data_IF_651754526502
#
_entry.id   IF_651754526502
#
_cell.length_a   1.000
_cell.length_b   1.000
_cell.length_c   1.000
_cell.angle_alpha   90.00
_cell.angle_beta   90.00
_cell.angle_gamma   90.00
#
_symmetry.space_group_name_H-M   'P 1'
#
loop_
_entity.id
_entity.type
_entity.pdbx_description
1 polymer ?
#
# COMPACT_ATOMS: atom_id res chain seq x y z
N UNK A 1 5.32 12.29 16.56
CA UNK A 1 4.44 13.48 17.52
C UNK A 1 4.91 14.67 17.67
N UNK A 2 5.75 14.56 17.77
CA UNK A 2 6.12 15.98 17.78
C UNK A 2 5.84 17.54 16.43
N UNK A 3 5.80 16.28 15.14
CA UNK A 3 5.89 16.77 14.16
C UNK A 3 4.54 17.36 13.70
N UNK A 4 3.77 16.25 14.29
CA UNK A 4 2.20 16.58 13.89
C UNK A 4 1.48 17.34 14.81
N UNK A 5 2.31 17.63 15.45
CA UNK A 5 1.89 18.91 16.60
C UNK A 5 1.61 20.28 15.97
N UNK A 6 2.61 20.08 15.09
CA UNK A 6 2.71 21.82 14.03
C UNK A 6 1.37 21.69 13.45
N UNK A 7 0.71 21.13 12.91
CA UNK A 7 -0.38 20.77 12.31
C UNK A 7 -2.03 21.15 12.56
N UNK A 8 -1.56 19.72 14.01
CA UNK A 8 -2.89 19.29 14.13
C UNK A 8 -3.07 20.46 15.52
N UNK A 9 -4.47 20.90 15.65
CA UNK A 9 -4.90 21.25 16.70
C UNK A 9 -4.76 20.54 17.83
N UNK A 10 -5.29 19.11 18.01
CA UNK A 10 -4.88 18.27 18.96
C UNK A 10 -3.68 17.23 18.58
N UNK A 11 -4.04 16.49 19.34
CA UNK A 11 -2.76 15.09 18.93
C UNK A 11 -2.94 14.19 20.43
N UNK A 12 -3.52 12.76 20.55
CA UNK A 12 -3.87 12.35 21.34
C UNK A 12 -2.44 10.74 20.72
N UNK A 13 -2.11 9.99 21.95
CA UNK A 13 -1.30 8.97 21.75
C UNK A 13 -2.37 7.37 22.31
N UNK A 14 -2.14 6.72 21.31
CA UNK A 14 -3.25 5.77 21.73
C UNK A 14 -2.19 4.24 21.06
N UNK A 15 -2.35 3.12 21.25
CA UNK A 15 -2.38 2.07 20.85
C UNK A 15 -3.48 1.66 19.95
N UNK A 16 -3.01 1.13 18.95
CA UNK A 16 -4.58 0.12 18.16
C UNK A 16 -5.04 -0.45 18.98
N UNK A 17 -4.95 -1.41 19.81
CA UNK A 17 -5.52 -2.24 20.73
C UNK A 17 -6.11 -1.63 21.87
N UNK A 18 -6.58 0.17 22.33
CA UNK A 18 -7.01 0.61 23.24
C UNK A 18 -7.94 1.43 22.53
N UNK A 19 -9.18 0.59 22.15
CA UNK A 19 -10.09 0.61 21.66
C UNK A 19 -11.49 1.71 22.49
N UNK A 20 -11.63 1.00 23.40
CA UNK A 20 -12.34 1.70 24.72
C UNK A 20 -11.87 3.56 24.20
N UNK A 21 -10.53 3.40 24.72
CA UNK A 21 -9.61 4.59 24.97
C UNK A 21 -9.94 6.00 23.89
N UNK A 22 -9.86 4.79 22.25
CA UNK A 22 -10.13 5.52 20.68
C UNK A 22 -11.63 6.13 20.83
N UNK A 23 -12.60 4.98 21.21
CA UNK A 23 -14.17 5.84 21.58
C UNK A 23 -14.27 6.66 22.10
N UNK A 24 -13.58 6.96 23.55
CA UNK A 24 -13.39 7.68 24.32
C UNK A 24 -13.49 9.24 23.87
N UNK A 25 -12.18 9.23 23.16
CA UNK A 25 -11.68 10.76 22.62
C UNK A 25 -12.53 10.81 21.69
N UNK A 26 -12.96 10.49 20.83
CA UNK A 26 -13.92 10.28 19.75
C UNK A 26 -15.37 11.45 19.90
N UNK A 27 -15.55 10.56 21.06
CA UNK A 27 -16.56 10.98 21.58
C UNK A 27 -17.01 12.73 22.56
N UNK A 28 -15.56 12.24 23.49
CA UNK A 28 -15.06 14.11 24.15
C UNK A 28 -14.74 14.89 22.79
N UNK A 29 -14.02 14.97 22.07
CA UNK A 29 -13.73 15.49 20.61
C UNK A 29 -15.07 16.20 19.90
N UNK A 30 -16.49 15.26 19.73
CA UNK A 30 -17.48 15.58 19.16
C UNK A 30 -16.95 15.12 17.71
N UNK A 31 -16.19 14.12 17.25
CA UNK A 31 -15.58 14.01 15.75
C UNK A 31 -16.78 13.35 15.07
N UNK A 32 -17.25 13.72 13.84
CA UNK A 32 -18.01 13.59 13.06
C UNK A 32 -17.24 12.64 11.68
N UNK A 33 -16.09 13.22 11.61
CA UNK A 33 -15.69 12.71 10.28
C UNK A 33 -13.83 12.11 10.63
N UNK A 34 -13.40 11.46 9.75
CA UNK A 34 -12.35 10.27 10.19
C UNK A 34 -11.45 9.79 8.77
N UNK A 35 -10.16 10.14 9.14
CA UNK A 35 -9.77 9.21 7.99
C UNK A 35 -8.57 8.10 8.49
N UNK A 36 -8.09 7.53 7.55
CA UNK A 36 -7.07 6.57 8.24
C UNK A 36 -5.78 6.91 7.18
N UNK A 37 -4.75 7.32 8.06
CA UNK A 37 -3.28 7.74 7.19
C UNK A 37 -2.51 6.59 7.73
N UNK A 38 -1.43 6.31 7.13
CA UNK A 38 -0.46 5.66 7.24
C UNK A 38 -0.40 4.08 7.45
N UNK A 39 0.60 3.11 8.18
CA UNK A 39 0.52 1.89 8.03
C UNK A 39 1.08 1.55 9.17
N UNK A 40 -0.45 0.86 9.35
CA UNK A 40 -0.38 -0.21 11.19
C UNK A 40 0.34 -2.00 10.44
N UNK A 41 1.29 -2.32 11.57
CA UNK A 41 2.13 -3.75 10.79
C UNK A 41 1.47 -4.47 12.19
N UNK A 42 1.66 -5.67 11.04
CA UNK A 42 0.95 -7.07 11.56
C UNK A 42 1.47 -6.88 13.19
N UNK A 43 2.77 -6.95 13.37
CA UNK A 43 3.07 -7.26 14.73
C UNK A 43 2.57 -6.51 16.16
N UNK A 44 1.76 -5.77 15.57
CA UNK A 44 0.72 -4.87 16.91
C UNK A 44 -0.01 -6.15 17.23
N UNK A 45 -0.70 -6.89 16.60
CA UNK A 45 -1.49 -8.35 16.74
C UNK A 45 -0.78 -8.96 17.48
N UNK A 46 0.45 -9.28 17.95
CA UNK A 46 1.50 -9.78 18.73
C UNK A 46 1.22 -9.13 20.26
N UNK A 47 0.67 -7.83 20.01
CA UNK A 47 1.13 -6.91 21.85
C UNK A 47 -0.25 -7.77 22.18
N UNK A 48 -1.31 -8.62 21.95
CA UNK A 48 -2.50 -8.89 23.05
C UNK A 48 -2.93 -8.21 24.46
N UNK A 49 -1.75 -8.20 24.91
CA UNK A 49 -1.52 -7.60 26.23
C UNK A 49 -1.78 -5.69 26.36
N UNK A 50 -1.97 -5.39 25.42
CA UNK A 50 -2.37 -3.67 25.36
C UNK A 50 -4.11 -3.90 24.58
N UNK A 51 -4.21 -4.76 24.47
CA UNK A 51 -5.97 -4.92 23.70
C UNK A 51 -6.88 -4.87 24.84
N UNK A 52 -7.55 -3.90 24.85
CA UNK A 52 -8.83 -4.34 25.39
C UNK A 52 -9.63 -4.49 25.78
N UNK A 53 -11.12 -5.39 26.21
CA UNK A 53 -12.34 -6.12 25.90
C UNK A 53 -12.42 -6.11 24.30
N UNK A 54 -12.94 -4.78 24.05
CA UNK A 54 -13.64 -3.92 23.08
C UNK A 54 -12.38 -4.99 22.02
N UNK A 55 -11.38 -4.35 21.89
CA UNK A 55 -10.32 -4.35 20.83
C UNK A 55 -10.30 -6.20 20.44
N UNK A 56 -10.83 -6.86 21.88
CA UNK A 56 -10.45 -8.26 21.72
C UNK A 56 -11.54 -9.06 21.22
N UNK A 57 -13.10 -8.67 20.81
CA UNK A 57 -14.50 -8.58 20.67
C UNK A 57 -14.32 -8.67 19.21
N UNK A 58 -13.57 -7.13 18.59
CA UNK A 58 -13.47 -6.94 16.78
C UNK A 58 -12.71 -8.10 16.67
N UNK A 59 -11.67 -8.78 16.89
CA UNK A 59 -10.94 -9.68 16.67
C UNK A 59 -11.09 -11.12 16.60
N UNK A 60 -12.17 -11.29 16.86
CA UNK A 60 -13.03 -12.25 17.80
C UNK A 60 -14.21 -12.36 16.43
N UNK A 61 -14.67 -11.61 16.17
CA UNK A 61 -15.38 -11.21 15.02
C UNK A 61 -14.83 -11.28 13.55
N UNK A 62 -13.64 -11.20 13.48
CA UNK A 62 -13.05 -11.51 12.38
C UNK A 62 -12.66 -12.96 11.83
N UNK A 63 -13.61 -13.63 11.14
CA UNK A 63 -12.96 -14.81 10.61
C UNK A 63 -12.05 -15.39 9.86
N UNK A 64 -11.22 -14.27 9.43
CA UNK A 64 -9.81 -14.19 9.14
C UNK A 64 -9.57 -13.09 9.05
N UNK A 65 -8.08 -12.71 9.80
CA UNK A 65 -7.25 -11.69 10.30
C UNK A 65 -6.09 -11.33 9.02
N UNK A 66 -7.13 -11.39 7.93
CA UNK A 66 -6.23 -10.05 6.56
C UNK A 66 -6.79 -9.19 7.23
N UNK A 67 -5.79 -8.39 6.70
CA UNK A 67 -5.97 -7.00 6.62
C UNK A 67 -6.78 -6.14 6.66
N UNK A 68 -7.51 -5.88 5.39
CA UNK A 68 -8.46 -5.91 4.96
C UNK A 68 -9.82 -5.80 6.12
N UNK A 69 -10.35 -7.07 6.24
CA UNK A 69 -11.30 -7.70 6.78
C UNK A 69 -11.43 -6.50 8.28
N UNK A 70 -9.78 -6.57 9.17
CA UNK A 70 -9.70 -6.29 10.46
C UNK A 70 -9.98 -4.89 10.27
N UNK A 71 -9.46 -3.80 8.76
CA UNK A 71 -10.12 -2.60 8.66
C UNK A 71 -11.18 -2.18 8.40
N UNK A 72 -12.53 -3.82 7.87
CA UNK A 72 -13.48 -2.64 7.47
C UNK A 72 -14.36 -3.09 8.91
N UNK A 73 -14.21 -4.11 9.79
CA UNK A 73 -14.68 -4.03 10.97
C UNK A 73 -14.20 -2.71 11.70
N UNK A 74 -13.27 -2.02 11.79
CA UNK A 74 -12.83 -0.91 12.16
C UNK A 74 -13.62 0.28 12.06
N UNK A 75 -13.61 0.22 10.52
CA UNK A 75 -14.52 1.54 10.01
C UNK A 75 -15.96 0.82 10.73
N UNK A 76 -16.26 0.00 10.22
CA UNK A 76 -17.72 0.04 11.43
C UNK A 76 -17.98 0.45 12.57
N UNK A 77 -17.35 0.01 13.23
CA UNK A 77 -17.00 0.43 14.48
C UNK A 77 -17.39 2.08 14.73
N UNK A 78 -16.60 2.80 13.90
CA UNK A 78 -16.29 4.13 13.72
C UNK A 78 -17.94 4.57 13.45
N UNK A 79 -18.76 3.67 12.53
CA UNK A 79 -20.12 4.22 11.61
C UNK A 79 -21.16 4.10 12.88
N UNK A 80 -20.88 2.66 13.34
CA UNK A 80 -22.06 2.63 14.43
C UNK A 80 -22.08 3.86 15.70
N UNK A 81 -20.63 4.95 15.82
CA UNK A 81 -20.03 6.24 16.69
C UNK A 81 -21.26 7.43 15.89
N UNK A 82 -21.32 6.55 14.81
CA UNK A 82 -21.68 8.09 13.79
C UNK A 82 -20.75 9.32 13.40
N UNK A 83 -19.56 8.12 12.99
CA UNK A 83 -18.62 9.13 11.86
C UNK A 83 -18.24 8.07 10.91
N UNK A 84 -18.04 9.20 9.91
CA UNK A 84 -18.24 8.95 8.80
C UNK A 84 -16.73 8.57 8.22
N UNK A 85 -16.61 7.57 7.89
CA UNK A 85 -15.32 6.88 7.76
C UNK A 85 -14.68 7.83 6.16
N UNK A 86 -13.78 8.79 5.76
CA UNK A 86 -12.89 9.43 4.50
C UNK A 86 -12.52 8.43 3.64
N UNK A 87 -12.57 8.00 2.56
CA UNK A 87 -11.10 8.40 1.37
C UNK A 87 -10.19 9.25 1.38
N UNK A 88 -9.11 8.52 1.74
CA UNK A 88 -8.09 8.97 2.01
C UNK A 88 -7.46 9.44 0.82
N UNK A 89 -8.59 9.71 -0.61
CA UNK A 89 -7.71 9.73 -1.71
C UNK A 89 -8.06 11.45 -1.97
N UNK A 90 -8.97 12.00 -1.08
CA UNK A 90 -9.58 13.40 -0.74
C UNK A 90 -8.35 14.31 -0.52
N UNK A 91 -7.25 13.99 0.33
CA UNK A 91 -6.53 14.41 0.81
C UNK A 91 -4.97 14.55 0.34
N UNK A 92 -4.85 13.63 -0.46
CA UNK A 92 -3.71 12.89 -1.38
C UNK A 92 -3.98 12.98 -3.17
N UNK A 93 -4.67 13.69 -3.82
CA UNK A 93 -4.81 13.75 -4.74
C UNK A 93 -3.65 13.87 -5.62
N UNK A 94 -3.00 15.07 -5.11
CA UNK A 94 -1.58 15.34 -5.60
C UNK A 94 -0.57 14.41 -5.33
N UNK A 95 -0.79 13.26 -4.60
CA UNK A 95 0.41 12.02 -4.85
C UNK A 95 -0.29 10.96 -5.87
N UNK A 96 -1.81 11.03 -6.05
CA UNK A 96 -1.70 10.31 -7.29
C UNK A 96 -0.90 10.53 -8.85
N UNK A 97 -0.57 9.33 -9.37
CA UNK A 97 -0.28 9.03 -10.33
C UNK A 97 -0.53 9.50 -11.63
N UNK A 98 -0.44 10.04 -12.57
CA UNK A 98 -1.35 10.23 -13.96
C UNK A 98 -0.64 9.17 -14.99
N UNK A 99 -1.70 8.49 -15.55
CA UNK A 99 -0.77 7.36 -16.60
C UNK A 99 0.33 7.96 -17.79
N UNK A 100 1.27 7.51 -17.44
CA UNK A 100 2.74 7.83 -18.33
C UNK A 100 3.78 6.94 -18.02
N UNK A 101 4.81 7.50 -18.34
CA UNK A 101 6.20 7.63 -18.24
C UNK A 101 6.91 8.13 -16.89
N UNK A 102 7.33 8.20 -16.16
CA UNK A 102 7.88 9.02 -14.83
C UNK A 102 9.07 8.91 -15.10
N UNK A 103 9.85 10.76 -15.46
CA UNK A 103 11.48 10.51 -15.49
C UNK A 103 11.84 10.40 -16.53
N UNK A 104 12.75 10.50 -17.01
CA UNK A 104 13.48 10.50 -18.42
C UNK A 104 13.69 9.25 -19.36
N UNK A 105 13.76 8.06 -18.49
CA UNK A 105 13.94 6.93 -19.55
C UNK A 105 12.45 6.30 -19.62
N UNK A 106 12.10 5.68 -20.75
CA UNK A 106 11.47 4.90 -21.64
C UNK A 106 11.22 3.57 -21.46
N UNK A 107 10.18 2.35 -21.59
CA UNK A 107 10.03 1.27 -21.37
C UNK A 107 10.51 1.03 -22.82
N UNK A 108 11.15 -0.55 -23.25
CA UNK A 108 11.63 -0.78 -24.67
C UNK A 108 10.28 -1.70 -24.79
N UNK A 109 9.96 -1.70 -26.33
CA UNK A 109 8.54 -3.00 -26.32
C UNK A 109 8.91 -4.32 -25.67
N UNK A 110 9.69 -4.75 -25.67
CA UNK A 110 9.63 -6.16 -24.80
C UNK A 110 9.25 -5.56 -23.46
N UNK A 111 9.89 -4.66 -22.84
CA UNK A 111 9.25 -4.54 -21.03
C UNK A 111 7.78 -4.39 -21.16
N UNK A 112 7.36 -3.12 -22.14
CA UNK A 112 6.04 -3.33 -22.15
C UNK A 112 5.30 -4.56 -22.56
N UNK A 113 5.71 -5.42 -23.52
CA UNK A 113 4.92 -6.53 -23.40
C UNK A 113 5.05 -7.43 -21.86
N UNK A 114 5.91 -7.44 -21.32
CA UNK A 114 5.85 -7.77 -20.13
C UNK A 114 5.06 -6.96 -19.01
N UNK A 115 5.10 -5.66 -18.80
CA UNK A 115 4.31 -4.71 -18.66
C UNK A 115 2.48 -4.75 -18.81
N UNK A 116 2.11 -5.29 -19.69
CA UNK A 116 1.06 -5.82 -19.97
C UNK A 116 0.63 -7.15 -19.21
N UNK A 117 0.90 -7.87 -19.62
CA UNK A 117 1.00 -9.65 -19.33
C UNK A 117 1.27 -9.34 -17.45
N UNK A 118 2.12 -8.41 -17.16
CA UNK A 118 1.85 -8.22 -15.36
C UNK A 118 0.66 -7.85 -15.16
N UNK A 119 0.40 -6.84 -15.59
CA UNK A 119 -0.58 -6.16 -15.20
C UNK A 119 -1.96 -6.49 -15.44
N UNK A 120 -2.05 -7.95 -16.50
CA UNK A 120 -3.09 -8.35 -16.37
C UNK A 120 -3.27 -9.74 -15.16
N UNK A 121 -2.02 -10.29 -14.91
CA UNK A 121 -1.82 -11.37 -13.64
C UNK A 121 -2.07 -10.34 -11.98
N UNK A 122 -1.52 -9.54 -12.21
CA UNK A 122 -1.86 -8.99 -10.89
C UNK A 122 -2.68 -8.13 -10.87
N UNK A 123 -3.73 -8.21 -11.74
CA UNK A 123 -5.17 -8.11 -11.66
C UNK A 123 -5.76 -9.47 -10.99
N UNK A 124 -5.65 -10.23 -11.41
CA UNK A 124 -6.22 -11.39 -11.27
C UNK A 124 -5.94 -11.82 -9.97
N UNK A 125 -4.49 -12.05 -9.69
CA UNK A 125 -4.44 -11.86 -8.16
C UNK A 125 -4.71 -11.00 -7.20
N UNK A 126 -5.09 -10.35 -7.38
CA UNK A 126 -5.85 -9.05 -6.73
C UNK A 126 -7.34 -9.55 -6.47
N UNK A 127 -8.38 -9.80 -7.10
CA UNK A 127 -9.21 -10.33 -7.46
C UNK A 127 -9.50 -11.93 -5.95
N UNK A 128 -8.27 -12.42 -5.91
CA UNK A 128 -8.54 -13.83 -5.08
C UNK A 128 -7.62 -13.70 -4.17
N UNK A 129 -7.51 -12.04 -3.29
CA UNK A 129 -6.83 -11.56 -2.66
C UNK A 129 -5.33 -12.51 -1.67
N UNK A 130 -4.79 -12.51 -3.02
CA UNK A 130 -3.34 -13.07 -2.62
C UNK A 130 -2.08 -12.00 -2.53
N UNK A 131 -2.08 -11.06 -3.15
CA UNK A 131 -1.78 -10.12 -3.92
C UNK A 131 -1.37 -9.36 -4.99
N UNK A 132 -0.81 -8.16 -4.94
CA UNK A 132 -1.19 -6.97 -6.14
C UNK A 132 -0.11 -6.52 -6.79
N UNK A 133 1.10 -7.86 -6.85
CA UNK A 133 2.37 -7.61 -7.39
C UNK A 133 2.83 -8.27 -7.99
N UNK A 134 3.87 -8.14 -9.23
CA UNK A 134 4.37 -9.71 -9.75
C UNK A 134 5.34 -8.99 -10.55
N UNK A 135 6.74 -9.79 -10.59
CA UNK A 135 7.78 -9.51 -11.09
C UNK A 135 7.67 -10.39 -12.62
N UNK A 136 7.90 -9.81 -13.51
CA UNK A 136 7.39 -10.71 -14.81
C UNK A 136 8.83 -10.39 -15.68
N UNK A 137 9.74 -11.50 -16.37
CA UNK A 137 10.74 -11.44 -17.50
C UNK A 137 10.26 -12.73 -18.62
N UNK A 138 10.67 -11.54 -19.76
CA UNK A 138 10.20 -12.56 -20.98
C UNK A 138 9.09 -13.35 -21.29
N UNK A 139 7.84 -12.64 -20.38
CA UNK A 139 6.67 -13.04 -20.68
C UNK A 139 6.44 -14.03 -19.53
N UNK A 140 7.59 -14.61 -18.65
CA UNK A 140 7.43 -15.85 -17.79
C UNK A 140 7.35 -14.71 -16.40
N UNK A 141 6.41 -15.31 -15.18
CA UNK A 141 6.46 -15.05 -14.17
C UNK A 141 7.54 -15.29 -13.21
N UNK A 142 8.51 -14.50 -12.51
CA UNK A 142 9.11 -14.80 -11.04
C UNK A 142 8.90 -14.88 -10.76
N UNK A 143 7.79 -13.96 -10.07
CA UNK A 143 7.22 -14.23 -9.14
C UNK A 143 5.95 -13.41 -8.74
N UNK A 144 5.36 -13.80 -7.71
CA UNK A 144 3.98 -13.38 -7.49
C UNK A 144 3.98 -13.12 -5.83
N UNK A 145 3.52 -11.54 -5.38
CA UNK A 145 3.27 -11.12 -4.19
C UNK A 145 2.41 -12.11 -2.98
N UNK A 146 3.18 -12.14 -1.88
CA UNK A 146 1.80 -13.04 -0.92
C UNK A 146 1.93 -12.56 0.17
N UNK A 147 2.24 -13.07 1.13
CA UNK A 147 2.11 -12.29 2.57
C UNK A 147 3.63 -11.62 2.82
N UNK A 148 4.82 -12.41 2.00
CA UNK A 148 5.95 -11.48 2.35
C UNK A 148 6.01 -10.31 1.88
N UNK A 149 5.04 -9.54 1.16
CA UNK A 149 4.99 -8.01 1.03
C UNK A 149 6.00 -8.16 -0.36
N UNK A 150 5.55 -6.70 -1.13
CA UNK A 150 6.61 -5.74 -2.42
C UNK A 150 7.79 -6.46 -2.78
N UNK A 151 8.53 -5.67 -1.61
CA UNK A 151 9.95 -5.78 -1.14
C UNK A 151 11.01 -7.23 -1.46
N UNK A 152 10.04 -8.33 -0.67
CA UNK A 152 10.50 -9.63 -1.05
C UNK A 152 10.26 -10.41 -1.95
N UNK A 153 9.33 -10.12 -2.90
CA UNK A 153 8.24 -10.23 -3.70
C UNK A 153 9.45 -9.86 -5.30
N UNK A 154 9.69 -8.85 -5.03
CA UNK A 154 10.50 -8.28 -5.94
C UNK A 154 12.08 -8.43 -5.80
N UNK A 155 12.63 -9.08 -4.43
CA UNK A 155 14.06 -9.46 -4.46
C UNK A 155 13.98 -11.20 -4.77
N UNK A 156 12.83 -11.89 -4.32
CA UNK A 156 12.93 -13.62 -4.98
C UNK A 156 12.54 -13.41 -6.75
N UNK A 157 11.63 -12.43 -7.17
CA UNK A 157 11.95 -12.78 -8.60
C UNK A 157 13.05 -12.26 -9.32
N UNK A 158 13.46 -11.12 -8.90
CA UNK A 158 14.66 -10.61 -9.58
C UNK A 158 15.86 -10.91 -9.71
N UNK A 159 15.87 -11.79 -8.69
CA UNK A 159 16.91 -13.13 -8.63
C UNK A 159 17.13 -14.17 -9.50
N UNK A 160 15.83 -15.01 -10.19
CA UNK A 160 15.06 -16.04 -10.81
C UNK A 160 15.88 -15.02 -12.37
N UNK A 161 15.06 -13.93 -12.31
CA UNK A 161 15.30 -13.21 -13.67
C UNK A 161 16.61 -13.00 -13.79
N UNK A 162 17.44 -12.36 -12.35
CA UNK A 162 19.10 -12.53 -12.51
C UNK A 162 19.15 -10.43 -12.74
N UNK A 163 18.63 -10.44 -14.54
CA UNK A 163 18.40 -8.84 -14.47
C UNK A 163 17.71 -8.46 -15.27
N UNK A 164 16.75 -7.14 -15.54
CA UNK A 164 15.83 -6.79 -16.54
C UNK A 164 14.87 -7.73 -16.12
N UNK A 165 14.42 -7.21 -14.69
CA UNK A 165 13.07 -8.16 -14.26
C UNK A 165 12.01 -6.36 -14.24
N UNK A 166 10.83 -7.07 -15.06
CA UNK A 166 9.90 -6.42 -14.81
C UNK A 166 8.75 -6.17 -13.61
N UNK A 167 8.78 -5.41 -12.89
CA UNK A 167 7.69 -5.10 -11.74
C UNK A 167 6.22 -4.26 -11.98
N UNK A 168 5.27 -4.80 -11.77
CA UNK A 168 4.14 -4.73 -12.34
C UNK A 168 2.90 -4.60 -10.56
N UNK A 169 2.66 -3.44 -10.14
CA UNK A 169 2.36 -3.40 -9.02
C UNK A 169 0.73 -2.22 -9.36
N UNK A 170 -0.48 -3.15 -8.80
CA UNK A 170 -1.81 -2.74 -9.47
C UNK A 170 -2.69 -2.24 -7.91
N UNK A 171 -3.98 -1.95 -8.17
CA UNK A 171 -4.73 -1.96 -7.28
C UNK A 171 -5.52 -3.24 -7.30
N UNK A 172 -6.01 -3.71 -5.85
CA UNK A 172 -6.91 -4.72 -5.81
C UNK A 172 -8.37 -4.54 -6.29
N UNK A 173 -9.19 -5.21 -7.33
CA UNK A 173 -10.49 -5.19 -7.57
C UNK A 173 -11.47 -4.34 -6.59
N UNK A 174 -11.56 -4.97 -4.95
CA UNK A 174 -11.95 -4.87 -4.21
C UNK A 174 -11.14 -3.53 -2.98
N UNK A 175 -10.19 -3.13 -3.45
CA UNK A 175 -9.17 -2.23 -2.35
C UNK A 175 -10.16 -1.12 -2.16
N UNK A 176 -10.49 -0.68 -0.61
CA UNK A 176 -11.14 0.03 -0.49
C UNK A 176 -10.42 1.21 -0.14
N UNK A 177 -10.91 2.36 -0.30
CA UNK A 177 -9.72 3.57 -0.45
C UNK A 177 -9.74 4.48 0.61
N UNK A 178 -10.74 3.39 1.55
CA UNK A 178 -10.88 4.35 3.18
C UNK A 178 -9.30 4.27 3.96
N UNK A 179 -8.65 2.77 3.64
CA UNK A 179 -7.51 2.68 4.34
C UNK A 179 -6.31 1.38 3.99
N UNK A 180 -6.76 1.48 2.28
CA UNK A 180 -5.60 0.85 1.57
C UNK A 180 -5.56 1.73 0.29
N UNK A 181 -4.38 2.04 0.14
CA UNK A 181 -4.38 2.91 -1.26
C UNK A 181 -2.31 2.18 -1.30
N UNK A 182 -2.81 1.52 -2.54
CA UNK A 182 -1.49 1.20 -3.52
C UNK A 182 0.17 2.24 -3.32
N UNK A 183 1.00 2.11 -2.50
CA UNK A 183 2.34 2.70 -2.83
C UNK A 183 3.64 2.28 -2.99
N UNK A 184 4.68 3.18 -3.74
CA UNK A 184 5.95 2.79 -4.13
C UNK A 184 6.56 4.36 -3.41
N UNK A 185 7.80 4.03 -3.30
CA UNK A 185 8.61 4.51 -2.78
C UNK A 185 10.36 3.99 -2.45
N UNK A 186 10.85 5.14 -2.12
CA UNK A 186 12.63 5.12 -2.65
C UNK A 186 13.02 3.85 -1.91
N UNK A 187 12.35 3.05 -1.05
CA UNK A 187 12.84 1.80 -0.18
C UNK A 187 12.09 0.96 -1.08
N UNK A 188 11.21 0.79 -2.59
CA UNK A 188 11.16 -0.11 -3.37
C UNK A 188 12.05 -0.05 -4.38
N UNK A 189 12.32 0.96 -4.78
CA UNK A 189 13.20 1.48 -6.00
C UNK A 189 14.88 1.04 -5.53
N UNK A 190 15.91 0.79 -4.16
CA UNK A 190 16.31 0.65 -3.42
C UNK A 190 16.82 -0.67 -3.84
N UNK A 191 15.39 -1.55 -3.90
CA UNK A 191 15.29 -2.65 -3.45
C UNK A 191 15.53 -3.35 -4.99
N UNK A 192 14.86 -3.08 -6.17
CA UNK A 192 15.16 -2.74 -7.16
C UNK A 192 16.72 -2.67 -7.88
N UNK A 193 17.10 -1.82 -7.64
CA UNK A 193 18.44 -1.33 -8.16
C UNK A 193 19.17 -2.66 -7.20
N UNK A 194 19.34 -2.75 -6.15
CA UNK A 194 19.93 -4.28 -5.72
C UNK A 194 19.59 -5.23 -6.50
N UNK A 195 19.10 -5.71 -6.55
CA UNK A 195 18.42 -7.23 -7.42
C UNK A 195 18.46 -6.79 -8.65
N UNK A 196 18.34 -5.85 -9.44
CA UNK A 196 18.33 -5.72 -10.59
C UNK A 196 17.22 -5.99 -11.70
N UNK A 197 15.95 -5.37 -11.02
CA UNK A 197 14.85 -5.06 -11.87
C UNK A 197 14.85 -3.48 -12.28
N UNK A 198 14.91 -3.70 -13.39
CA UNK A 198 15.24 -2.49 -14.79
C UNK A 198 13.23 -1.37 -14.59
N UNK A 199 12.22 -2.48 -14.77
CA UNK A 199 11.61 -1.57 -14.56
C UNK A 199 10.31 -1.96 -13.74
N UNK A 200 9.41 -0.76 -13.23
CA UNK A 200 8.26 -0.66 -12.85
C UNK A 200 7.34 0.31 -12.85
N UNK A 201 6.03 -0.48 -13.40
CA UNK A 201 4.69 -0.25 -13.66
C UNK A 201 3.67 -0.28 -12.53
N UNK A 202 3.07 0.90 -12.49
CA UNK A 202 1.60 1.22 -11.20
C UNK A 202 0.57 0.94 -12.34
N UNK A 203 -0.42 1.16 -11.46
CA UNK A 203 -1.88 1.50 -11.57
C UNK A 203 -1.69 3.13 -11.88
N UNK A 204 -2.25 3.79 -12.95
CA UNK A 204 -2.33 4.84 -12.75
C UNK A 204 -3.57 5.78 -12.33
N UNK A 205 -3.72 6.45 -11.28
CA UNK A 205 -4.73 6.84 -10.04
C UNK A 205 -5.26 6.08 -9.64
N UNK A 206 -4.45 5.05 -9.11
CA UNK A 206 -4.85 4.46 -8.04
C UNK A 206 -3.68 3.95 -6.82
N UNK A 207 -2.40 4.42 -7.45
CA UNK A 207 -1.68 4.18 -7.03
C UNK A 207 -0.76 5.40 -6.50
N UNK A 208 0.13 5.76 -5.24
CA UNK A 208 1.03 6.76 -5.17
C UNK A 208 2.17 6.42 -4.57
N UNK A 209 3.16 7.85 -5.02
CA UNK A 209 4.48 7.61 -4.95
C UNK A 209 5.27 8.28 -3.48
N UNK A 210 5.34 7.62 -2.74
CA UNK A 210 5.87 9.12 -1.61
C UNK A 210 7.40 9.52 -2.16
N UNK A 211 7.29 10.71 -1.68
CA UNK A 211 8.55 11.51 -1.83
C UNK A 211 8.59 11.59 -3.49
N UNK A 212 7.67 11.87 -4.35
CA UNK A 212 7.82 11.65 -6.47
C UNK A 212 8.89 12.02 -6.38
N UNK A 213 9.50 13.24 -6.09
CA UNK A 213 10.72 13.65 -6.76
C UNK A 213 12.00 13.21 -6.57
N UNK A 214 12.00 13.13 -5.47
CA UNK A 214 12.98 12.17 -4.80
C UNK A 214 13.36 10.63 -5.45
N UNK A 215 11.85 10.00 -6.07
CA UNK A 215 12.04 8.72 -6.34
C UNK A 215 12.14 8.66 -7.75
N UNK A 216 11.54 9.16 -8.43
CA UNK A 216 11.86 9.65 -9.81
C UNK A 216 13.70 10.25 -10.17
N UNK A 217 14.61 10.70 -9.82
CA UNK A 217 15.80 11.54 -9.44
C UNK A 217 16.42 10.00 -9.46
N UNK A 218 16.22 8.88 -8.16
CA UNK A 218 16.80 7.92 -7.77
C UNK A 218 16.70 6.99 -9.15
N UNK A 219 15.42 6.61 -9.45
CA UNK A 219 14.98 5.98 -10.59
C UNK A 219 16.05 6.29 -11.99
N UNK A 220 16.42 7.82 -12.24
CA UNK A 220 16.68 8.17 -13.41
C UNK A 220 18.61 7.82 -13.02
N UNK A 221 18.92 7.76 -12.31
CA UNK A 221 20.34 8.06 -11.51
C UNK A 221 20.43 6.42 -11.35
N UNK A 222 19.78 5.19 -11.93
CA UNK A 222 20.19 4.19 -11.40
C UNK A 222 19.08 3.45 -12.65
N UNK A 223 19.10 3.74 -13.44
CA UNK A 223 18.53 3.38 -14.62
C UNK A 223 17.16 2.35 -14.49
N UNK A 224 16.09 2.77 -14.01
CA UNK A 224 15.37 2.57 -13.64
C UNK A 224 14.19 2.74 -14.01
N UNK A 225 13.08 2.35 -15.36
CA UNK A 225 11.96 2.99 -15.62
C UNK A 225 10.96 2.65 -14.46
N UNK A 226 10.53 4.15 -14.24
CA UNK A 226 8.56 4.23 -13.86
C UNK A 226 7.83 4.63 -14.71
N UNK A 227 6.67 3.69 -14.64
CA UNK A 227 5.63 4.14 -15.65
C UNK A 227 4.09 3.64 -14.97
N UNK A 228 2.86 5.04 -15.39
CA UNK A 228 1.86 4.33 -14.83
C UNK A 228 1.02 4.01 -16.15
N UNK A 229 0.32 3.01 -15.81
CA UNK A 229 -0.69 2.25 -17.09
C UNK A 229 -2.11 2.47 -16.39
#
# INVERSE_FOLDING_TARGET
LRQLKKYCSKVYSCHPGEVNKIEKILKDEEIKQATFLGKVHKRVLLQLHKFDARAIEILKAAQRLNDDKVMLLIVNEFEKLGITVLDQTIFIKNLMIPSGVLGKLKPSDAQMEDVNYGFWLAKEMGKIDVGQSVVIKDKMIMAVEAIEGTDMCIKRGSKLAKKGAVVVKVAKPSQDKRFDIPAIGLRTLKTMKKYKADLIAVEANETIIVDQEKVIKFADENDIVIMAV
#
